data_IF_501663668340
#
_entry.id   IF_501663668340
#
_cell.length_a   1.000
_cell.length_b   1.000
_cell.length_c   1.000
_cell.angle_alpha   90.00
_cell.angle_beta   90.00
_cell.angle_gamma   90.00
#
_symmetry.space_group_name_H-M   'P 1'
#
loop_
_entity.id
_entity.type
_entity.pdbx_description
1 polymer ?
#
# COMPACT_ATOMS: atom_id res chain seq x y z
N UNK A 1 23.82 -18.42 50.25
CA UNK A 1 24.23 -17.47 49.09
C UNK A 1 24.02 -18.33 47.58
N UNK A 2 24.55 -19.31 47.24
CA UNK A 2 24.57 -20.02 45.94
C UNK A 2 23.18 -20.16 45.88
N UNK A 3 22.36 -20.87 46.41
CA UNK A 3 20.54 -21.19 45.94
C UNK A 3 20.04 -19.59 46.08
N UNK A 4 20.28 -18.76 46.67
CA UNK A 4 19.79 -17.31 46.67
C UNK A 4 20.29 -16.48 44.98
N UNK A 5 21.80 -16.55 44.50
CA UNK A 5 22.00 -16.64 43.07
C UNK A 5 21.17 -17.16 41.99
N UNK A 6 20.50 -18.88 42.29
CA UNK A 6 20.29 -19.29 41.66
C UNK A 6 19.11 -19.46 41.13
N UNK A 7 18.19 -18.68 42.37
CA UNK A 7 16.82 -18.05 42.45
C UNK A 7 16.84 -17.17 41.27
N UNK A 8 17.97 -16.23 41.59
CA UNK A 8 18.30 -14.65 40.69
C UNK A 8 18.30 -14.90 39.31
N UNK A 9 18.92 -15.83 39.14
CA UNK A 9 19.18 -16.20 37.92
C UNK A 9 18.43 -16.98 36.85
N UNK A 10 17.19 -17.90 37.32
CA UNK A 10 15.78 -17.84 36.81
C UNK A 10 15.03 -17.14 36.84
N UNK A 11 15.16 -16.30 37.60
CA UNK A 11 14.10 -14.70 37.58
C UNK A 11 14.37 -13.79 36.44
N UNK A 12 15.82 -14.14 35.99
CA UNK A 12 16.36 -13.35 34.89
C UNK A 12 16.31 -13.51 33.48
N UNK A 13 16.25 -15.34 33.72
CA UNK A 13 15.60 -15.79 32.13
C UNK A 13 14.64 -15.63 31.89
N UNK A 14 13.65 -16.17 33.25
CA UNK A 14 12.03 -16.21 33.06
C UNK A 14 11.93 -14.31 32.58
N UNK A 15 12.34 -13.32 32.97
CA UNK A 15 12.29 -12.38 32.88
C UNK A 15 12.59 -11.51 31.07
N UNK A 16 13.84 -11.98 31.22
CA UNK A 16 14.45 -12.19 29.02
C UNK A 16 13.14 -12.48 28.49
N UNK A 17 12.77 -13.95 28.77
CA UNK A 17 11.71 -14.75 27.76
C UNK A 17 10.56 -13.84 27.75
N UNK A 18 9.88 -13.33 28.95
CA UNK A 18 8.88 -12.45 28.44
C UNK A 18 9.23 -11.18 28.10
N UNK A 19 10.73 -10.25 28.09
CA UNK A 19 10.85 -9.30 27.18
C UNK A 19 10.73 -10.41 25.81
N UNK A 20 11.56 -11.01 25.53
CA UNK A 20 11.75 -11.20 23.90
C UNK A 20 10.52 -12.01 23.60
N UNK A 21 9.24 -12.26 24.17
CA UNK A 21 7.90 -12.58 23.86
C UNK A 21 7.06 -11.65 23.45
N UNK A 22 7.46 -10.52 24.34
CA UNK A 22 6.55 -9.23 24.29
C UNK A 22 7.34 -8.23 22.76
N UNK A 23 8.33 -8.50 22.47
CA UNK A 23 8.99 -8.11 21.68
C UNK A 23 8.79 -8.59 20.26
N UNK A 24 8.56 -10.11 20.16
CA UNK A 24 8.55 -11.39 18.93
C UNK A 24 7.10 -10.37 18.59
N UNK A 25 5.74 -10.79 19.88
CA UNK A 25 4.31 -9.81 19.16
C UNK A 25 4.09 -9.06 18.75
N UNK A 26 5.44 -7.94 19.75
CA UNK A 26 5.76 -6.33 19.35
C UNK A 26 6.14 -6.36 17.60
N UNK A 27 7.15 -6.68 17.43
CA UNK A 27 7.64 -6.92 15.82
C UNK A 27 6.49 -8.00 15.02
N UNK A 28 5.90 -8.70 15.27
CA UNK A 28 5.29 -9.57 14.76
C UNK A 28 3.36 -8.31 14.28
N UNK A 29 3.41 -8.01 15.14
CA UNK A 29 2.40 -6.80 15.15
C UNK A 29 2.87 -5.83 14.29
N UNK A 30 3.35 -5.54 14.20
CA UNK A 30 3.63 -3.75 13.84
C UNK A 30 4.99 -4.32 12.35
N UNK A 31 5.89 -5.09 12.35
CA UNK A 31 6.28 -5.33 11.08
C UNK A 31 6.01 -7.17 10.79
N UNK A 32 4.82 -6.99 10.01
CA UNK A 32 4.57 -7.67 9.00
C UNK A 32 5.37 -7.66 8.13
N UNK A 33 6.55 -8.23 7.75
CA UNK A 33 7.36 -8.55 6.70
C UNK A 33 6.64 -9.95 6.14
N UNK A 34 6.57 -9.56 4.96
CA UNK A 34 5.43 -10.26 4.32
C UNK A 34 6.21 -12.34 3.79
N UNK A 35 6.32 -12.65 4.77
CA UNK A 35 6.66 -14.30 4.45
C UNK A 35 5.85 -14.84 4.15
N UNK A 36 5.29 -15.05 3.27
CA UNK A 36 3.82 -15.40 2.49
C UNK A 36 2.79 -14.27 2.54
N UNK A 37 2.48 -13.11 1.60
CA UNK A 37 1.47 -12.43 0.96
C UNK A 37 0.24 -13.07 1.32
N UNK A 38 -0.30 -13.21 2.41
CA UNK A 38 -2.15 -13.90 2.53
C UNK A 38 -2.56 -12.93 2.87
N UNK A 39 -3.02 -12.09 2.32
CA UNK A 39 -3.82 -10.77 1.94
C UNK A 39 -5.67 -11.04 2.56
N UNK A 40 -5.66 -12.10 3.40
CA UNK A 40 -6.62 -12.78 4.37
C UNK A 40 -7.06 -12.56 5.80
N UNK A 41 -6.02 -12.04 6.48
CA UNK A 41 -5.86 -12.29 7.75
C UNK A 41 -6.43 -10.81 8.22
N UNK A 42 -7.03 -9.78 7.85
CA UNK A 42 -7.45 -8.61 8.41
C UNK A 42 -8.74 -8.56 7.84
N UNK A 43 -9.50 -9.90 7.54
CA UNK A 43 -11.14 -10.03 7.08
C UNK A 43 -12.03 -10.71 8.45
N UNK A 44 -11.99 -9.89 9.62
CA UNK A 44 -12.86 -9.62 10.40
C UNK A 44 -12.74 -8.08 11.41
N UNK A 45 -13.48 -7.30 11.44
CA UNK A 45 -14.84 -7.28 11.36
C UNK A 45 -15.39 -5.98 10.90
N UNK A 46 -15.99 -6.27 9.80
CA UNK A 46 -17.24 -4.81 9.78
C UNK A 46 -17.61 -5.31 8.00
N UNK A 47 -18.74 -5.57 7.88
CA UNK A 47 -19.21 -5.51 6.83
C UNK A 47 -19.65 -3.79 5.82
N UNK A 48 -19.74 -4.19 4.57
CA UNK A 48 -19.87 -3.08 3.80
C UNK A 48 -18.80 -1.88 3.28
N UNK A 49 -17.37 -1.97 3.45
CA UNK A 49 -16.78 -0.44 3.44
C UNK A 49 -16.64 -0.72 1.82
N UNK A 50 -17.28 0.16 1.10
CA UNK A 50 -17.30 0.32 -0.48
C UNK A 50 -15.85 0.60 -0.28
N UNK A 51 -15.03 -0.15 -1.48
CA UNK A 51 -13.82 0.31 -2.19
C UNK A 51 -13.96 0.93 -3.14
N UNK A 52 -12.58 2.04 -2.47
CA UNK A 52 -12.34 3.65 -2.85
C UNK A 52 -11.16 3.78 -3.69
N UNK A 53 -10.83 4.06 -4.42
CA UNK A 53 -9.59 4.34 -5.26
C UNK A 53 -9.12 5.78 -5.34
N UNK A 54 -7.41 5.20 -4.75
CA UNK A 54 -7.11 6.60 -4.50
C UNK A 54 -6.10 7.04 -5.84
N UNK A 55 -6.38 7.93 -6.00
CA UNK A 55 -5.98 8.88 -7.04
C UNK A 55 -4.93 10.13 -6.75
N UNK A 56 -3.23 9.75 -7.09
CA UNK A 56 -3.11 11.01 -6.67
C UNK A 56 -2.67 11.78 -8.17
N UNK A 57 -2.27 12.46 -8.33
CA UNK A 57 -1.72 13.62 -9.21
C UNK A 57 -2.76 14.45 -10.43
N UNK A 58 -2.45 15.32 -10.29
CA UNK A 58 -2.98 16.90 -11.77
C UNK A 58 -2.42 16.53 -13.24
N UNK A 59 -3.18 15.75 -13.87
CA UNK A 59 -1.85 16.03 -15.40
C UNK A 59 -3.80 14.97 -16.13
N UNK A 60 -2.99 14.96 -17.46
CA UNK A 60 -3.80 14.45 -18.52
C UNK A 60 -4.44 12.85 -18.69
N UNK A 61 -3.21 12.39 -18.00
CA UNK A 61 -3.48 10.93 -17.91
C UNK A 61 -4.64 10.78 -16.55
N UNK A 62 -4.27 11.17 -15.47
CA UNK A 62 -5.19 11.27 -13.87
C UNK A 62 -6.38 11.81 -14.53
N UNK A 63 -6.95 12.98 -15.35
CA UNK A 63 -8.34 12.98 -15.59
C UNK A 63 -8.91 12.19 -16.05
N UNK A 64 -8.22 11.45 -17.42
CA UNK A 64 -8.92 10.24 -18.00
C UNK A 64 -9.05 8.97 -17.19
N UNK A 65 -8.45 8.65 -16.38
CA UNK A 65 -8.82 7.95 -15.29
C UNK A 65 -9.96 8.55 -14.69
N UNK A 66 -10.08 9.36 -13.99
CA UNK A 66 -11.30 9.95 -12.99
C UNK A 66 -12.68 9.87 -13.81
N UNK A 67 -12.45 10.53 -15.23
CA UNK A 67 -13.26 10.13 -16.08
C UNK A 67 -13.91 8.96 -16.42
N UNK A 68 -13.11 8.13 -16.34
CA UNK A 68 -12.92 6.51 -16.96
C UNK A 68 -13.86 6.45 -15.68
N UNK A 69 -13.42 6.23 -14.03
CA UNK A 69 -14.33 5.48 -12.84
C UNK A 69 -15.74 6.35 -12.75
N UNK A 70 -15.88 7.54 -12.79
CA UNK A 70 -16.96 8.42 -12.97
C UNK A 70 -17.73 7.90 -13.97
N UNK A 71 -17.66 7.17 -15.22
CA UNK A 71 -18.33 6.39 -16.40
C UNK A 71 -18.90 4.81 -15.81
N UNK A 72 -18.17 4.30 -15.16
CA UNK A 72 -18.54 2.96 -14.27
C UNK A 72 -18.67 3.06 -12.91
N UNK A 73 -19.38 4.50 -12.48
CA UNK A 73 -19.44 4.83 -10.91
C UNK A 73 -18.10 3.84 -9.84
N UNK A 74 -17.35 4.17 -10.23
CA UNK A 74 -16.49 3.68 -9.58
C UNK A 74 -16.18 4.89 -8.37
N UNK A 75 -15.95 4.54 -7.19
CA UNK A 75 -15.59 5.53 -6.34
C UNK A 75 -14.07 5.66 -6.16
N UNK A 76 -13.77 6.87 -6.00
CA UNK A 76 -12.54 7.53 -6.00
C UNK A 76 -12.22 8.60 -4.75
N UNK A 77 -11.12 8.79 -4.75
CA UNK A 77 -11.00 10.30 -3.70
C UNK A 77 -9.50 10.28 -4.90
N UNK A 78 -9.70 12.03 -5.22
CA UNK A 78 -7.97 12.59 -5.78
C UNK A 78 -7.63 12.75 -4.81
N UNK A 79 -6.66 12.67 -4.14
CA UNK A 79 -5.87 13.36 -3.61
C UNK A 79 -4.34 14.11 -4.09
N UNK A 80 -4.18 15.20 -3.27
CA UNK A 80 -3.37 16.32 -3.91
C UNK A 80 -1.44 16.31 -3.00
N UNK A 81 -2.09 15.59 -1.94
CA UNK A 81 -0.66 15.38 -0.98
C UNK A 81 -1.50 14.19 0.12
N UNK A 82 -0.48 13.62 0.46
CA UNK A 82 -0.61 12.24 1.08
C UNK A 82 -0.87 12.52 2.28
N UNK A 83 -1.02 13.61 3.40
CA UNK A 83 -1.36 14.00 4.33
C UNK A 83 -2.90 14.12 4.42
N UNK A 84 -3.94 14.07 3.27
CA UNK A 84 -5.50 14.10 3.51
C UNK A 84 -6.32 12.84 3.14
N UNK A 85 -5.13 11.70 3.31
CA UNK A 85 -6.60 10.78 3.02
C UNK A 85 -6.96 10.68 4.24
N UNK A 86 -8.39 10.46 4.00
CA UNK A 86 -9.18 10.10 5.31
C UNK A 86 -8.95 8.61 5.38
N UNK A 87 -9.15 8.43 6.66
CA UNK A 87 -8.78 6.97 7.72
C UNK A 87 -10.46 6.26 7.78
N UNK A 88 -11.36 7.13 7.28
CA UNK A 88 -13.05 6.62 7.02
C UNK A 88 -12.90 5.40 6.03
N UNK A 89 -12.28 5.42 5.09
CA UNK A 89 -11.95 4.48 3.90
C UNK A 89 -11.03 3.36 4.17
N UNK A 90 -11.43 2.41 3.63
CA UNK A 90 -10.56 1.34 2.59
C UNK A 90 -10.31 1.52 1.18
N UNK A 91 -9.02 2.27 1.55
CA UNK A 91 -7.87 1.77 -0.06
C UNK A 91 -7.63 0.61 -0.32
N UNK A 92 -7.82 0.38 -1.14
CA UNK A 92 -7.48 -1.26 -2.12
C UNK A 92 -6.47 -0.50 -2.90
N UNK A 93 -7.08 0.14 -3.91
CA UNK A 93 -6.06 0.80 -5.24
C UNK A 93 -5.24 2.62 -4.83
N UNK A 94 -3.87 2.75 -4.97
CA UNK A 94 -3.58 3.92 -5.20
C UNK A 94 -2.76 4.07 -6.45
N UNK A 95 -3.75 5.07 -7.15
CA UNK A 95 -2.85 5.32 -8.48
C UNK A 95 -1.99 6.91 -8.46
N UNK A 96 -0.50 6.33 -8.42
CA UNK A 96 0.10 7.34 -8.26
C UNK A 96 0.91 7.97 -9.73
N UNK A 97 -0.03 8.80 -10.12
CA UNK A 97 -0.05 9.12 -11.43
C UNK A 97 0.71 10.42 -11.64
N UNK A 98 1.17 11.16 -10.70
CA UNK A 98 1.86 12.52 -10.86
C UNK A 98 3.57 12.85 -12.11
N UNK A 99 3.00 13.70 -12.66
CA UNK A 99 4.58 14.09 -13.71
C UNK A 99 6.49 14.17 -12.69
N UNK A 100 6.56 13.50 -11.68
CA UNK A 100 7.07 14.27 -10.73
C UNK A 100 7.28 12.43 -9.99
N UNK A 101 8.58 11.90 -10.43
CA UNK A 101 9.09 10.37 -9.73
C UNK A 101 9.41 10.66 -8.53
N UNK A 102 9.75 11.89 -8.07
CA UNK A 102 10.13 11.48 -6.49
C UNK A 102 9.03 11.61 -5.71
N UNK A 103 7.89 12.32 -6.17
CA UNK A 103 6.99 12.79 -5.38
C UNK A 103 5.55 11.49 -5.99
N UNK A 104 5.67 10.83 -6.89
CA UNK A 104 5.63 8.77 -7.09
C UNK A 104 5.63 8.23 -6.03
N UNK A 105 7.07 7.98 -5.99
CA UNK A 105 7.64 7.41 -4.80
C UNK A 105 7.46 7.25 -3.91
N UNK A 106 7.11 8.69 -2.98
CA UNK A 106 6.59 9.35 -1.88
C UNK A 106 5.39 8.61 -1.57
N UNK A 107 4.57 9.26 -1.89
CA UNK A 107 3.23 9.14 -1.95
C UNK A 107 2.65 7.17 -1.97
N UNK A 108 3.61 6.44 -2.80
CA UNK A 108 3.19 5.19 -2.88
C UNK A 108 3.49 4.35 -1.70
N UNK A 109 4.93 4.71 -1.25
CA UNK A 109 5.71 4.42 -0.39
C UNK A 109 5.14 4.76 1.30
N UNK A 110 4.55 5.49 1.23
CA UNK A 110 3.72 6.00 2.43
C UNK A 110 2.25 5.09 2.27
N UNK A 111 1.51 5.31 1.39
CA UNK A 111 0.80 4.48 0.94
C UNK A 111 0.56 3.26 1.08
N UNK A 112 1.44 2.67 1.06
CA UNK A 112 1.94 1.13 1.24
C UNK A 112 1.99 1.09 2.67
N UNK A 113 2.86 1.62 3.14
CA UNK A 113 3.51 1.11 4.71
C UNK A 113 2.85 2.17 5.99
N UNK A 114 2.19 3.62 5.38
CA UNK A 114 1.72 4.08 6.57
C UNK A 114 -0.09 3.75 6.55
N UNK A 115 -0.56 3.76 5.46
CA UNK A 115 -2.19 3.43 5.47
C UNK A 115 -2.26 2.08 4.68
N UNK A 116 -1.73 0.97 4.51
CA UNK A 116 -1.28 -0.08 4.17
C UNK A 116 -2.42 -0.35 2.92
N UNK A 117 -2.55 0.24 1.82
CA UNK A 117 -3.00 0.33 0.79
C UNK A 117 -1.78 -0.98 0.23
N UNK A 118 -2.69 -1.89 -0.36
CA UNK A 118 -2.25 -3.28 -0.73
C UNK A 118 -1.67 -3.38 -2.71
N UNK A 119 -2.59 -2.64 -3.09
CA UNK A 119 -2.30 -2.26 -4.32
C UNK A 119 -1.94 -1.52 -5.19
N UNK A 120 -0.24 -0.97 -5.54
CA UNK A 120 -0.15 0.16 -5.93
C UNK A 120 0.28 0.37 -7.85
N UNK A 121 -0.40 1.41 -8.30
CA UNK A 121 0.00 1.70 -9.64
C UNK A 121 0.42 2.59 -10.25
N UNK A 122 2.09 2.94 -10.00
CA UNK A 122 2.65 4.06 -10.03
C UNK A 122 2.94 4.20 -11.70
N UNK A 123 3.00 5.58 -11.68
CA UNK A 123 3.42 6.65 -13.07
C UNK A 123 5.22 6.52 -13.19
N UNK A 124 6.05 6.26 -14.00
CA UNK A 124 7.54 6.86 -13.68
C UNK A 124 7.60 6.93 -14.74
N UNK A 125 7.76 8.49 -14.66
CA UNK A 125 8.27 9.64 -16.13
C UNK A 125 9.50 9.42 -16.70
N UNK A 126 10.47 8.99 -15.70
CA UNK A 126 12.11 8.57 -16.09
C UNK A 126 12.54 7.79 -16.35
N UNK A 127 12.52 7.14 -17.37
CA UNK A 127 13.30 5.83 -17.56
C UNK A 127 14.40 5.15 -16.79
N UNK A 128 15.27 5.88 -16.65
CA UNK A 128 16.67 5.74 -15.89
C UNK A 128 15.86 5.76 -13.96
N UNK A 129 15.41 5.79 -14.18
CA UNK A 129 14.29 5.94 -12.36
C UNK A 129 13.78 4.15 -12.21
N UNK A 130 13.29 3.80 -13.86
CA UNK A 130 12.76 2.50 -13.22
C UNK A 130 13.00 1.19 -12.85
N UNK A 131 14.78 1.25 -12.28
CA UNK A 131 15.64 0.76 -11.37
C UNK A 131 15.15 0.99 -10.05
N UNK A 132 15.02 2.07 -9.54
CA UNK A 132 14.22 2.03 -8.41
C UNK A 132 12.92 1.38 -7.90
N UNK A 133 12.56 2.05 -9.11
CA UNK A 133 11.21 1.60 -8.79
C UNK A 133 10.86 -0.16 -8.45
N UNK A 134 11.49 -0.87 -9.60
CA UNK A 134 11.95 -2.16 -9.46
C UNK A 134 12.02 -2.89 -8.40
N UNK A 135 12.82 -1.85 -7.28
CA UNK A 135 13.12 -2.25 -5.81
C UNK A 135 12.04 -2.26 -4.77
N UNK A 136 10.82 -1.70 -5.48
CA UNK A 136 9.75 -1.88 -4.32
C UNK A 136 8.65 -2.56 -5.21
N UNK A 137 8.41 -3.73 -3.86
CA UNK A 137 7.15 -4.30 -4.47
C UNK A 137 5.80 -3.93 -4.80
N UNK A 138 5.68 -2.94 -5.84
CA UNK A 138 4.91 -2.29 -6.55
C UNK A 138 3.96 -3.38 -7.24
N UNK A 139 2.79 -3.13 -7.45
CA UNK A 139 1.82 -4.20 -8.44
C UNK A 139 2.32 -3.92 -9.93
N UNK A 140 2.62 -2.14 -10.36
CA UNK A 140 2.90 -2.31 -11.95
C UNK A 140 3.43 -1.04 -11.43
N UNK A 141 4.57 -0.64 -12.73
CA UNK A 141 4.94 0.33 -12.78
C UNK A 141 4.99 0.80 -14.66
N UNK A 142 4.06 1.56 -14.52
CA UNK A 142 3.74 2.24 -16.05
C UNK A 142 4.85 3.36 -16.56
N UNK A 143 5.80 3.14 -17.16
CA UNK A 143 6.37 3.95 -17.94
C UNK A 143 5.83 4.96 -18.89
N UNK A 144 5.80 6.51 -18.45
CA UNK A 144 5.36 7.73 -18.96
C UNK A 144 5.68 7.63 -20.33
N UNK A 145 4.47 7.52 -21.97
CA UNK A 145 5.13 7.50 -23.13
C UNK A 145 3.88 8.48 -23.20
N UNK A 146 3.93 9.34 -24.75
CA UNK A 146 2.79 10.73 -25.05
C UNK A 146 2.03 9.74 -25.90
N UNK A 147 1.85 8.11 -25.63
CA UNK A 147 0.77 7.48 -26.00
C UNK A 147 -0.19 7.12 -24.70
N UNK A 148 -0.75 7.96 -24.20
CA UNK A 148 -1.87 8.33 -22.90
C UNK A 148 -2.93 7.36 -23.00
N UNK A 149 -3.61 7.07 -24.32
CA UNK A 149 -4.40 5.94 -24.52
C UNK A 149 -3.94 4.52 -24.01
N UNK A 150 -2.91 4.16 -24.69
CA UNK A 150 -2.36 2.69 -23.89
C UNK A 150 -1.83 2.89 -22.80
N UNK A 151 -1.32 4.20 -21.87
CA UNK A 151 -1.30 3.94 -20.55
C UNK A 151 -2.48 3.55 -19.82
N UNK A 152 -3.94 4.79 -20.30
CA UNK A 152 -4.90 4.61 -20.02
C UNK A 152 -5.93 3.18 -19.97
N UNK A 153 -5.58 2.46 -21.03
CA UNK A 153 -6.19 1.15 -21.59
C UNK A 153 -5.27 -0.25 -20.30
N UNK A 154 -4.27 0.25 -20.10
CA UNK A 154 -3.41 -0.84 -19.32
C UNK A 154 -4.30 -0.43 -17.67
N UNK A 155 -4.36 1.07 -17.21
CA UNK A 155 -4.95 0.99 -16.11
C UNK A 155 -6.58 0.53 -16.15
N UNK A 156 -7.62 0.93 -16.92
CA UNK A 156 -8.88 0.19 -16.95
C UNK A 156 -8.77 -1.24 -17.11
N UNK A 157 -7.95 -2.22 -17.44
CA UNK A 157 -7.86 -3.46 -17.28
C UNK A 157 -7.38 -3.74 -15.99
N UNK A 158 -6.52 -2.61 -15.15
CA UNK A 158 -6.27 -3.31 -13.68
C UNK A 158 -7.04 -2.91 -13.08
N UNK A 159 -7.96 -1.76 -13.03
CA UNK A 159 -8.65 -1.37 -12.33
C UNK A 159 -10.21 -2.02 -12.50
N UNK A 160 -10.50 -2.68 -13.50
CA UNK A 160 -11.80 -3.58 -13.57
C UNK A 160 -11.21 -5.22 -13.05
N UNK A 161 -9.94 -5.73 -13.43
CA UNK A 161 -9.60 -6.79 -12.45
C UNK A 161 -9.53 -6.35 -11.25
N UNK A 162 -9.23 -5.32 -10.68
CA UNK A 162 -9.23 -4.98 -8.99
C UNK A 162 -11.06 -4.80 -8.23
N UNK A 163 -11.59 -4.43 -9.38
CA UNK A 163 -13.12 -4.18 -8.77
C UNK A 163 -14.25 -6.06 -8.93
N UNK A 164 -13.73 -6.27 -9.87
CA UNK A 164 -14.21 -8.17 -10.47
C UNK A 164 -13.80 -9.11 -9.46
N UNK A 165 -12.72 -8.74 -8.86
CA UNK A 165 -12.19 -9.81 -7.83
C UNK A 165 -12.66 -10.00 -6.52
N UNK A 166 -13.99 -9.05 -6.29
CA UNK A 166 -14.47 -9.34 -5.06
C UNK A 166 -15.36 -10.82 -5.57
N UNK A 167 -15.13 -11.83 -5.85
CA UNK A 167 -15.79 -12.90 -6.06
C UNK A 167 -15.25 -14.12 -5.27
#
# INVERSE_FOLDING_TARGET
MTLIIVFFVIAFLLFGYYIMDRIDKFIESNFLIPDEYHPYQYLSDNEDKEIVILIYGDNALSKHVKNYCDSQKYLYENIIDIHYISKDYRYMYLLALSLNDVDNLMVSSIGLKVYGIPHIIILCNNKNNLKIYREFNFDKVLLYTDEIDKLLNIMKETIENAVKKEI
#
